data_IF_515734014647
#
_entry.id   IF_515734014647
#
_cell.length_a   1.000
_cell.length_b   1.000
_cell.length_c   1.000
_cell.angle_alpha   90.00
_cell.angle_beta   90.00
_cell.angle_gamma   90.00
#
_symmetry.space_group_name_H-M   'P 1'
#
loop_
_entity.id
_entity.type
_entity.pdbx_description
1 polymer ?
#
# COMPACT_ATOMS: atom_id res chain seq x y z
N UNK A 1 10.79 -36.68 2.18
CA UNK A 1 10.08 -35.41 1.89
C UNK A 1 10.94 -34.36 3.09
N UNK A 2 11.96 -33.91 2.59
CA UNK A 2 13.04 -32.88 2.71
C UNK A 2 12.31 -31.47 3.96
N UNK A 3 11.15 -31.42 3.20
CA UNK A 3 10.02 -30.03 4.32
C UNK A 3 9.55 -30.88 5.48
N UNK A 4 8.97 -32.04 5.01
CA UNK A 4 8.72 -32.93 6.53
C UNK A 4 9.87 -33.05 7.44
N UNK A 5 11.03 -33.82 7.05
CA UNK A 5 11.94 -33.27 7.90
C UNK A 5 12.64 -32.19 8.75
N UNK A 6 12.56 -31.40 7.69
CA UNK A 6 13.01 -30.05 8.15
C UNK A 6 11.84 -29.82 9.27
N UNK A 7 10.83 -29.63 9.31
CA UNK A 7 9.88 -28.81 9.93
C UNK A 7 8.72 -29.82 11.17
N UNK A 8 9.27 -31.29 11.42
CA UNK A 8 8.83 -32.08 12.37
C UNK A 8 9.79 -31.95 13.12
N UNK A 9 10.90 -31.09 13.64
CA UNK A 9 11.91 -30.94 14.74
C UNK A 9 10.72 -29.66 15.10
N UNK A 10 9.99 -28.70 14.53
CA UNK A 10 9.49 -27.43 15.00
C UNK A 10 8.21 -27.75 15.41
N UNK A 11 7.69 -29.43 15.17
CA UNK A 11 6.38 -29.58 15.36
C UNK A 11 6.33 -29.85 16.97
N UNK A 12 5.15 -29.13 17.33
CA UNK A 12 4.60 -28.91 18.98
C UNK A 12 4.39 -31.01 19.40
N UNK A 13 4.38 -30.67 20.47
CA UNK A 13 3.73 -32.23 21.21
C UNK A 13 2.53 -32.84 20.53
N UNK A 14 1.66 -31.62 20.26
CA UNK A 14 0.10 -31.66 19.34
C UNK A 14 -0.14 -31.14 18.16
N UNK A 15 1.27 -31.48 17.42
CA UNK A 15 1.18 -30.82 16.34
C UNK A 15 0.59 -32.32 14.98
N UNK A 16 0.26 -31.84 13.89
CA UNK A 16 0.13 -32.87 12.56
C UNK A 16 0.90 -32.50 11.82
N UNK A 17 0.70 -33.66 11.08
CA UNK A 17 1.61 -33.54 9.88
C UNK A 17 0.77 -34.40 8.67
N UNK A 18 -0.21 -33.74 7.67
CA UNK A 18 -0.59 -33.88 6.85
C UNK A 18 -0.05 -34.10 5.31
N UNK A 19 0.42 -35.60 5.14
CA UNK A 19 1.35 -36.29 4.44
C UNK A 19 0.58 -37.53 3.53
N UNK A 20 1.34 -37.40 2.20
CA UNK A 20 0.36 -38.63 1.54
C UNK A 20 0.16 -39.89 1.51
N UNK A 21 1.21 -40.35 3.22
CA UNK A 21 0.69 -41.08 3.87
C UNK A 21 -0.73 -41.09 4.87
N UNK A 22 -0.84 -40.59 5.45
CA UNK A 22 -2.14 -40.33 6.09
C UNK A 22 -2.87 -39.47 5.99
N UNK A 23 -3.17 -38.74 4.45
CA UNK A 23 -4.29 -37.89 3.46
C UNK A 23 -3.96 -38.47 2.43
N UNK A 24 -4.06 -39.49 1.50
CA UNK A 24 -3.31 -39.83 0.07
C UNK A 24 -4.63 -39.11 -0.55
N UNK A 25 -4.38 -37.81 -0.94
CA UNK A 25 -4.50 -36.41 -2.25
C UNK A 25 -4.20 -37.10 -3.42
N UNK A 26 -3.00 -37.44 -3.38
CA UNK A 26 -3.07 -37.79 -5.00
C UNK A 26 -3.78 -38.98 -5.66
N UNK A 27 -3.94 -40.20 -4.53
CA UNK A 27 -4.86 -41.16 -4.57
C UNK A 27 -6.76 -40.61 -4.84
N UNK A 28 -6.91 -39.65 -3.88
CA UNK A 28 -8.39 -39.34 -3.61
C UNK A 28 -8.65 -38.71 -5.19
N UNK A 29 -7.17 -37.62 -5.45
CA UNK A 29 -7.94 -36.73 -6.80
C UNK A 29 -7.84 -37.81 -8.19
N UNK A 30 -7.18 -38.78 -7.88
CA UNK A 30 -7.07 -40.07 -9.52
C UNK A 30 -8.43 -40.53 -9.22
N UNK A 31 -8.91 -40.94 -8.29
CA UNK A 31 -10.16 -41.50 -8.25
C UNK A 31 -11.15 -41.38 -8.89
N UNK A 32 -11.59 -39.84 -8.69
CA UNK A 32 -12.59 -39.12 -9.20
C UNK A 32 -12.32 -38.48 -10.88
N UNK A 33 -10.78 -38.87 -11.52
CA UNK A 33 -10.45 -38.23 -12.82
C UNK A 33 -9.97 -36.30 -12.58
N UNK A 34 -9.55 -35.88 -11.60
CA UNK A 34 -9.53 -34.60 -11.24
C UNK A 34 -8.26 -34.10 -11.92
N UNK A 35 -7.87 -33.21 -12.50
CA UNK A 35 -6.76 -32.68 -13.05
C UNK A 35 -5.56 -32.61 -11.26
N UNK A 36 -4.62 -33.21 -11.60
CA UNK A 36 -3.44 -33.10 -10.59
C UNK A 36 -3.65 -31.60 -9.47
N UNK A 37 -3.67 -30.76 -10.12
CA UNK A 37 -3.36 -29.14 -9.44
C UNK A 37 -4.28 -29.14 -8.87
N UNK A 38 -5.44 -30.15 -8.69
CA UNK A 38 -6.72 -29.57 -8.16
C UNK A 38 -6.61 -30.27 -6.40
N UNK A 39 -5.35 -31.37 -6.30
CA UNK A 39 -5.24 -32.15 -4.86
C UNK A 39 -5.28 -31.20 -3.85
N UNK A 40 -4.75 -30.23 -3.77
CA UNK A 40 -4.45 -29.12 -2.15
C UNK A 40 -5.74 -29.32 -2.33
N UNK A 41 -7.01 -29.20 -2.74
CA UNK A 41 -8.47 -28.80 -2.51
C UNK A 41 -8.95 -30.22 -1.57
N UNK A 42 -8.11 -31.64 -1.06
CA UNK A 42 -8.31 -32.74 -0.41
C UNK A 42 -7.77 -32.36 0.85
N UNK A 43 -6.71 -31.58 0.90
CA UNK A 43 -5.65 -31.26 2.01
C UNK A 43 -6.73 -30.14 2.65
N UNK A 44 -7.74 -29.23 2.39
CA UNK A 44 -8.44 -28.08 2.41
C UNK A 44 -9.88 -28.62 3.33
N UNK A 45 -10.36 -29.59 2.39
CA UNK A 45 -11.27 -30.63 2.95
C UNK A 45 -11.06 -30.60 4.33
N UNK A 46 -9.85 -31.71 4.38
CA UNK A 46 -9.61 -32.32 5.48
C UNK A 46 -9.02 -31.44 6.58
N UNK A 47 -8.21 -30.55 6.55
CA UNK A 47 -8.15 -29.07 7.33
C UNK A 47 -9.65 -28.90 8.21
N UNK A 48 -10.80 -28.66 7.66
CA UNK A 48 -11.99 -28.34 7.67
C UNK A 48 -12.16 -28.90 8.84
N UNK A 49 -12.38 -30.00 8.67
CA UNK A 49 -12.72 -31.58 9.71
C UNK A 49 -12.16 -31.46 11.00
N UNK A 50 -10.43 -30.94 10.49
CA UNK A 50 -9.22 -31.40 12.11
C UNK A 50 -9.76 -29.88 12.92
N UNK A 51 -9.96 -28.46 12.29
CA UNK A 51 -9.98 -27.79 13.07
C UNK A 51 -11.41 -27.27 13.38
N UNK A 52 -12.64 -28.45 12.90
CA UNK A 52 -14.13 -28.03 13.39
C UNK A 52 -14.86 -26.91 12.67
N UNK A 53 -14.31 -26.60 11.36
CA UNK A 53 -14.62 -25.93 10.58
C UNK A 53 -15.75 -26.73 9.65
N UNK A 54 -17.25 -25.13 9.41
CA UNK A 54 -18.26 -25.85 8.57
C UNK A 54 -17.34 -25.96 6.90
N UNK A 55 -17.74 -27.35 6.48
CA UNK A 55 -17.25 -27.09 4.88
C UNK A 55 -18.06 -26.44 4.02
N UNK A 56 -19.37 -25.98 4.38
CA UNK A 56 -19.85 -25.46 3.26
C UNK A 56 -19.19 -23.83 3.32
N UNK A 57 -18.81 -23.26 4.32
CA UNK A 57 -18.15 -22.37 4.18
C UNK A 57 -17.03 -21.73 3.23
N UNK A 58 -16.44 -23.66 3.39
CA UNK A 58 -15.20 -23.83 2.25
C UNK A 58 -15.97 -24.02 0.49
N UNK A 59 -16.70 -24.32 0.53
CA UNK A 59 -17.52 -24.32 -0.47
C UNK A 59 -18.21 -23.07 -1.41
N UNK A 60 -18.46 -22.46 -0.60
CA UNK A 60 -19.14 -20.80 -0.98
C UNK A 60 -17.64 -19.94 -1.23
N UNK A 61 -16.66 -19.75 -0.66
CA UNK A 61 -15.02 -19.74 -1.21
C UNK A 61 -14.86 -20.24 -2.39
N UNK A 62 -14.83 -21.33 -2.44
CA UNK A 62 -14.89 -22.03 -4.07
C UNK A 62 -15.40 -21.49 -5.41
N UNK A 63 -16.53 -21.45 -5.07
CA UNK A 63 -18.11 -20.94 -5.95
C UNK A 63 -17.88 -19.29 -6.37
N UNK A 64 -17.04 -18.56 -5.42
CA UNK A 64 -16.59 -17.07 -5.73
C UNK A 64 -15.31 -16.98 -5.88
N UNK A 65 -14.33 -18.08 -5.92
CA UNK A 65 -12.95 -17.71 -6.48
C UNK A 65 -13.17 -18.67 -8.20
N UNK A 66 -13.71 -19.79 -8.66
CA UNK A 66 -13.76 -20.89 -9.21
C UNK A 66 -14.73 -20.68 -10.58
N UNK A 67 -16.58 -19.66 -9.71
CA UNK A 67 -17.47 -19.98 -10.60
C UNK A 67 -17.72 -21.28 -10.56
N UNK A 68 -18.56 -21.89 -12.52
CA UNK A 68 -18.79 -22.92 -12.93
C UNK A 68 -17.63 -23.72 -12.19
N UNK A 69 -16.36 -23.88 -12.54
CA UNK A 69 -15.11 -24.96 -12.45
C UNK A 69 -15.25 -24.94 -10.96
N UNK A 70 -15.94 -24.77 -10.03
CA UNK A 70 -15.59 -24.86 -8.28
C UNK A 70 -16.20 -26.32 -8.35
N UNK A 71 -17.05 -26.90 -8.86
CA UNK A 71 -17.50 -28.36 -8.73
C UNK A 71 -16.23 -29.40 -8.15
N UNK A 72 -15.36 -30.01 -8.79
CA UNK A 72 -14.28 -30.51 -8.84
C UNK A 72 -13.59 -29.96 -7.67
N UNK A 73 -13.49 -29.04 -6.84
CA UNK A 73 -12.74 -28.58 -6.07
C UNK A 73 -13.56 -29.01 -4.92
N UNK A 74 -14.46 -28.91 -4.96
CA UNK A 74 -15.84 -29.11 -3.81
C UNK A 74 -15.86 -30.49 -3.17
N UNK A 75 -16.12 -31.30 -4.99
CA UNK A 75 -16.01 -32.56 -4.65
C UNK A 75 -14.77 -33.33 -3.31
N UNK A 76 -13.67 -32.80 -3.94
CA UNK A 76 -12.37 -33.24 -3.54
C UNK A 76 -12.39 -32.49 -2.05
N UNK A 77 -12.55 -31.19 -1.56
CA UNK A 77 -12.68 -30.89 -0.40
C UNK A 77 -13.53 -31.91 0.14
N UNK A 78 -14.80 -32.32 0.02
CA UNK A 78 -15.78 -33.13 0.60
C UNK A 78 -14.97 -34.62 0.80
N UNK A 79 -14.45 -35.10 -0.41
CA UNK A 79 -13.59 -36.24 0.36
C UNK A 79 -12.61 -36.19 1.12
N UNK A 80 -12.00 -35.68 0.95
CA UNK A 80 -10.71 -34.83 2.31
C UNK A 80 -11.41 -34.97 3.82
N UNK A 81 -12.60 -34.38 3.68
CA UNK A 81 -13.22 -33.97 4.61
C UNK A 81 -13.73 -35.61 5.20
N UNK A 82 -14.34 -36.03 4.79
CA UNK A 82 -14.94 -37.53 4.88
C UNK A 82 -13.90 -38.53 5.52
N UNK A 83 -12.50 -38.45 4.41
CA UNK A 83 -11.72 -39.23 4.78
C UNK A 83 -10.98 -38.86 5.95
N UNK A 84 -10.57 -37.97 6.37
CA UNK A 84 -10.17 -37.22 8.01
C UNK A 84 -11.18 -37.60 8.94
N UNK A 85 -12.35 -37.49 8.71
CA UNK A 85 -13.70 -38.05 9.32
C UNK A 85 -13.77 -39.42 9.74
N UNK A 86 -13.21 -40.29 8.70
CA UNK A 86 -13.59 -42.26 9.16
C UNK A 86 -12.63 -42.71 9.38
N UNK A 87 -11.17 -42.42 8.83
CA UNK A 87 -10.04 -42.81 9.71
C UNK A 87 -10.32 -42.51 10.91
N UNK A 88 -9.76 -43.58 11.85
CA UNK A 88 -9.63 -43.28 13.57
C UNK A 88 -8.20 -42.16 13.68
N UNK A 89 -8.14 -40.93 13.28
CA UNK A 89 -6.65 -40.37 13.15
C UNK A 89 -6.49 -40.29 14.94
N UNK A 90 -5.23 -40.29 15.22
CA UNK A 90 -4.81 -40.69 16.52
C UNK A 90 -5.10 -39.47 17.45
N UNK A 91 -4.56 -38.10 16.77
CA UNK A 91 -5.39 -36.66 17.06
C UNK A 91 -6.91 -36.81 16.68
N UNK A 92 -7.29 -35.69 18.07
CA UNK A 92 -8.86 -35.87 18.29
C UNK A 92 -8.92 -34.42 17.28
N UNK A 93 -9.92 -33.97 16.57
CA UNK A 93 -10.01 -33.04 15.92
C UNK A 93 -10.09 -31.47 17.52
N UNK A 94 -9.07 -30.71 16.59
CA UNK A 94 -9.12 -29.25 17.58
C UNK A 94 -10.56 -28.57 17.51
N UNK A 95 -10.74 -28.40 18.61
CA UNK A 95 -12.08 -27.64 18.37
C UNK A 95 -11.69 -26.05 18.53
N UNK A 96 -11.75 -24.98 17.83
CA UNK A 96 -10.68 -23.91 18.18
C UNK A 96 -11.79 -23.17 19.28
N UNK A 97 -12.54 -23.79 20.27
CA UNK A 97 -13.60 -22.86 21.39
C UNK A 97 -12.57 -22.72 22.34
N UNK A 98 -12.12 -20.94 22.50
CA UNK A 98 -11.26 -20.97 23.11
C UNK A 98 -10.18 -20.75 22.78
N UNK A 99 -9.76 -20.86 21.58
CA UNK A 99 -8.40 -20.56 21.04
C UNK A 99 -8.12 -19.41 20.24
N UNK A 100 -9.31 -18.45 19.97
CA UNK A 100 -8.96 -17.34 19.44
C UNK A 100 -9.62 -17.54 17.86
N UNK A 101 -9.46 -18.50 17.04
CA UNK A 101 -9.29 -18.89 15.70
C UNK A 101 -10.73 -18.83 15.40
N UNK A 102 -11.87 -19.27 16.21
CA UNK A 102 -13.29 -18.05 15.29
C UNK A 102 -13.30 -17.21 15.67
N UNK A 103 -13.46 -16.21 14.78
CA UNK A 103 -13.75 -14.65 15.17
C UNK A 103 -15.21 -14.68 15.93
N UNK A 104 -15.28 -14.15 16.82
CA UNK A 104 -16.48 -13.96 17.32
C UNK A 104 -17.05 -13.27 16.70
N UNK A 105 -18.16 -13.50 16.37
CA UNK A 105 -19.56 -12.95 15.50
C UNK A 105 -19.49 -11.34 15.72
N UNK A 106 -18.40 -10.49 14.69
CA UNK A 106 -18.53 -9.00 14.59
C UNK A 106 -19.48 -8.46 14.38
N UNK A 107 -20.17 -7.07 14.45
CA UNK A 107 -21.44 -6.51 13.80
C UNK A 107 -20.30 -5.85 13.21
N UNK A 108 -18.83 -5.67 12.97
CA UNK A 108 -18.77 -4.82 11.75
C UNK A 108 -18.15 -5.68 10.88
N UNK A 109 -18.78 -5.54 9.76
CA UNK A 109 -18.08 -6.32 8.26
C UNK A 109 -17.15 -6.36 7.87
N UNK A 110 -15.85 -6.91 8.21
CA UNK A 110 -14.34 -7.33 8.07
C UNK A 110 -13.86 -7.76 6.69
N UNK A 111 -13.06 -7.26 6.01
CA UNK A 111 -12.64 -7.28 4.83
C UNK A 111 -11.30 -8.10 5.10
N UNK A 112 -10.98 -8.97 3.59
CA UNK A 112 -9.27 -9.66 3.99
C UNK A 112 -8.60 -8.75 2.72
N UNK A 113 -7.52 -8.03 3.41
CA UNK A 113 -7.40 -7.26 2.66
C UNK A 113 -5.28 -6.86 2.93
N UNK A 114 -4.53 -6.58 1.77
CA UNK A 114 -3.09 -6.53 2.62
C UNK A 114 -3.05 -4.69 2.56
N UNK A 115 -1.49 -4.11 2.78
CA UNK A 115 -1.87 -3.14 3.45
C UNK A 115 -1.23 -2.16 2.22
N UNK A 116 -1.01 -2.73 1.10
CA UNK A 116 -1.12 -1.68 -0.43
C UNK A 116 -2.54 -1.65 -0.74
N UNK A 117 -3.27 -2.46 -0.63
CA UNK A 117 -4.42 -2.17 -1.06
C UNK A 117 -5.04 -1.15 -0.33
N UNK A 118 -4.79 -1.61 0.81
CA UNK A 118 -5.94 -0.30 1.90
C UNK A 118 -5.10 0.84 2.27
N UNK A 119 -3.48 1.24 1.78
CA UNK A 119 -3.13 2.16 1.71
C UNK A 119 -3.89 3.22 0.44
N UNK A 120 -3.76 1.84 -0.58
CA UNK A 120 -4.50 2.85 -1.86
C UNK A 120 -6.11 3.05 -1.78
N UNK A 121 -6.81 2.62 -0.51
CA UNK A 121 -7.79 2.63 -0.58
C UNK A 121 -8.15 3.82 0.62
N UNK A 122 -7.71 4.56 1.38
CA UNK A 122 -6.85 5.57 2.21
C UNK A 122 -6.70 7.08 1.33
N UNK A 123 -5.70 6.67 0.42
CA UNK A 123 -5.28 7.57 -0.61
C UNK A 123 -7.20 7.91 -1.41
N UNK A 124 -7.18 7.16 -1.90
CA UNK A 124 -8.73 7.33 -2.79
C UNK A 124 -9.97 7.93 -1.76
N UNK A 125 -9.85 7.66 -0.25
CA UNK A 125 -10.62 8.42 0.26
C UNK A 125 -10.54 9.60 0.74
N UNK A 126 -9.30 10.01 0.68
CA UNK A 126 -8.75 11.39 0.77
C UNK A 126 -8.57 11.91 -0.75
N UNK A 127 -9.60 11.66 -1.63
CA UNK A 127 -9.50 12.36 -2.95
C UNK A 127 -8.34 12.24 -4.17
N UNK A 128 -7.81 11.13 -3.64
CA UNK A 128 -6.80 11.27 -5.04
C UNK A 128 -7.20 10.92 -6.60
N UNK A 129 -6.17 11.54 -7.03
CA UNK A 129 -7.11 11.69 -8.67
C UNK A 129 -5.96 11.01 -9.22
N UNK A 130 -5.09 11.23 -9.71
CA UNK A 130 -3.56 10.44 -10.36
C UNK A 130 -3.14 9.13 -9.32
N UNK A 131 -2.10 8.21 -10.34
CA UNK A 131 -1.35 7.23 -9.61
C UNK A 131 -0.83 6.88 -10.71
N UNK A 132 0.94 7.03 -10.12
CA UNK A 132 1.62 6.82 -11.11
C UNK A 132 2.74 5.88 -10.61
N UNK A 133 2.80 4.59 -11.41
CA UNK A 133 4.05 3.90 -10.94
C UNK A 133 5.04 3.04 -12.01
N UNK A 134 5.86 2.92 -11.70
CA UNK A 134 6.79 1.81 -12.63
C UNK A 134 6.99 0.43 -11.41
N UNK A 135 6.54 -0.83 -12.23
CA UNK A 135 6.47 -2.08 -11.47
C UNK A 135 7.60 -2.21 -10.76
N UNK A 136 7.26 -2.36 -9.47
CA UNK A 136 8.72 -2.88 -8.37
C UNK A 136 7.85 -3.56 -7.39
N UNK A 137 8.19 -5.04 -7.46
CA UNK A 137 7.79 -5.52 -6.43
C UNK A 137 8.33 -4.90 -4.88
N UNK A 138 7.57 -4.53 -3.63
CA UNK A 138 6.41 -5.32 -3.24
C UNK A 138 5.54 -4.05 -3.87
N UNK A 139 5.78 -2.81 -4.22
CA UNK A 139 4.87 -2.00 -4.89
C UNK A 139 3.73 -1.85 -5.42
N UNK A 140 4.02 -2.52 -6.39
CA UNK A 140 3.23 -3.33 -7.86
C UNK A 140 1.56 -3.75 -7.78
N UNK A 141 1.86 -4.13 -6.60
CA UNK A 141 -0.05 -4.51 -6.28
C UNK A 141 -0.84 -3.29 -6.13
N UNK A 142 0.01 -1.98 -5.41
CA UNK A 142 -1.16 -0.55 -5.34
C UNK A 142 -1.58 -0.63 -7.05
N UNK A 143 -0.42 -0.19 -7.84
CA UNK A 143 -0.70 -0.48 -9.18
C UNK A 143 -1.51 -1.00 -9.99
N UNK A 144 -1.83 -2.33 -9.91
CA UNK A 144 -2.19 -3.72 -10.36
C UNK A 144 -3.91 -2.91 -9.70
N UNK A 145 -4.42 -3.27 -7.94
CA UNK A 145 -5.72 -2.93 -7.32
C UNK A 145 -6.04 -1.24 -8.14
N UNK A 146 -5.59 -0.33 -8.33
CA UNK A 146 -5.69 0.59 -8.57
C UNK A 146 -5.97 0.95 -10.29
N UNK A 147 -5.15 0.12 -10.74
CA UNK A 147 -5.77 0.31 -12.55
C UNK A 147 -6.82 -0.86 -12.88
N UNK A 148 -7.55 -2.16 -12.27
CA UNK A 148 -8.60 -2.85 -12.09
C UNK A 148 -9.34 -1.91 -11.71
N UNK A 149 -9.43 -0.68 -10.82
CA UNK A 149 -10.45 -0.13 -10.17
C UNK A 149 -10.67 1.56 -10.80
N UNK A 150 -9.49 1.85 -11.96
CA UNK A 150 -9.61 3.35 -12.39
C UNK A 150 -11.07 3.90 -12.78
N UNK A 151 -11.81 3.18 -13.68
CA UNK A 151 -13.22 3.42 -13.76
C UNK A 151 -14.00 3.81 -13.06
N UNK A 152 -14.35 2.76 -11.88
CA UNK A 152 -14.96 2.57 -10.84
C UNK A 152 -14.96 4.01 -9.96
N UNK A 153 -13.36 4.15 -9.73
CA UNK A 153 -13.13 5.33 -8.64
C UNK A 153 -13.43 6.52 -9.25
N UNK A 154 -13.04 6.55 -10.25
CA UNK A 154 -12.72 8.31 -11.21
C UNK A 154 -11.57 8.50 -11.23
N UNK A 155 -10.61 8.27 -10.58
CA UNK A 155 -9.24 8.05 -10.40
C UNK A 155 -8.21 7.91 -11.84
N UNK A 156 -7.14 8.05 -12.70
CA UNK A 156 -6.58 8.02 -13.71
C UNK A 156 -4.99 7.09 -12.74
N UNK A 157 -5.13 6.26 -14.08
CA UNK A 157 -3.39 5.19 -13.48
C UNK A 157 -2.60 5.08 -14.72
N UNK A 158 -1.44 5.37 -14.22
CA UNK A 158 -0.97 5.62 -15.28
C UNK A 158 0.75 5.06 -14.85
N UNK A 159 0.89 3.95 -15.86
CA UNK A 159 2.78 3.09 -15.39
C UNK A 159 3.74 4.08 -16.74
N UNK A 160 4.73 5.05 -16.52
CA UNK A 160 5.45 5.27 -17.13
C UNK A 160 6.79 4.12 -18.21
N UNK A 161 7.47 4.91 -18.37
CA UNK A 161 8.85 3.82 -18.48
C UNK A 161 9.74 3.84 -17.84
N UNK A 162 10.13 4.48 -16.39
CA UNK A 162 10.62 4.42 -15.22
C UNK A 162 10.65 5.16 -14.33
N UNK A 163 11.18 4.92 -12.88
CA UNK A 163 10.99 5.65 -12.11
C UNK A 163 11.32 7.24 -12.15
N UNK A 164 12.06 7.90 -12.63
CA UNK A 164 12.81 8.96 -12.88
C UNK A 164 11.28 9.54 -13.92
N UNK A 165 10.45 8.98 -15.10
CA UNK A 165 9.54 9.53 -15.68
C UNK A 165 8.05 9.84 -14.39
N UNK A 166 8.20 8.63 -13.49
CA UNK A 166 7.47 8.66 -12.51
C UNK A 166 7.07 9.61 -11.73
N UNK A 167 7.62 10.21 -10.96
CA UNK A 167 7.99 10.86 -9.92
C UNK A 167 7.81 12.44 -10.45
N UNK A 168 8.81 12.61 -12.36
CA UNK A 168 8.38 13.83 -12.75
C UNK A 168 6.99 14.05 -13.30
N UNK A 169 6.40 12.84 -14.10
CA UNK A 169 5.25 13.05 -14.28
C UNK A 169 4.05 13.39 -12.83
N UNK A 170 4.56 12.66 -12.21
CA UNK A 170 3.76 13.12 -10.63
C UNK A 170 3.65 14.59 -10.56
N UNK A 171 5.19 15.41 -10.31
CA UNK A 171 5.29 16.67 -9.56
C UNK A 171 4.62 17.56 -10.70
N UNK A 172 4.35 16.91 -12.45
CA UNK A 172 3.76 17.92 -13.07
C UNK A 172 1.95 17.91 -12.77
N UNK A 173 1.62 16.76 -12.80
CA UNK A 173 -0.09 16.53 -12.65
C UNK A 173 -0.21 17.48 -11.34
N UNK A 174 0.41 17.28 -9.90
CA UNK A 174 0.35 17.88 -8.72
C UNK A 174 0.31 19.59 -9.12
N UNK A 175 1.52 19.79 -9.64
CA UNK A 175 1.12 21.17 -10.39
C UNK A 175 -0.17 22.05 -10.91
N UNK A 176 -1.07 21.27 -11.40
CA UNK A 176 -1.99 21.33 -12.31
C UNK A 176 -3.18 20.95 -10.92
N UNK A 177 -2.90 20.65 -9.53
CA UNK A 177 -3.74 20.75 -8.56
C UNK A 177 -4.39 19.57 -8.85
N UNK A 178 -3.68 18.27 -8.94
CA UNK A 178 -4.65 16.96 -8.98
C UNK A 178 -3.68 16.34 -7.79
N UNK A 179 -4.13 15.76 -6.97
CA UNK A 179 -4.19 14.74 -5.87
C UNK A 179 -3.17 14.07 -6.51
N UNK A 180 -2.38 13.74 -6.27
CA UNK A 180 -1.10 12.66 -7.01
C UNK A 180 -0.56 11.85 -5.83
N UNK A 181 -0.49 10.79 -6.10
CA UNK A 181 0.58 9.69 -5.32
C UNK A 181 1.33 8.59 -6.47
N UNK A 182 2.76 8.05 -6.17
CA UNK A 182 3.08 7.14 -6.23
C UNK A 182 4.05 6.25 -6.05
N UNK A 183 4.11 5.15 -6.48
CA UNK A 183 4.37 3.72 -5.58
C UNK A 183 5.84 3.82 -5.97
N UNK A 184 6.89 2.97 -5.20
CA UNK A 184 7.83 2.40 -5.26
C UNK A 184 8.57 1.91 -4.32
N UNK A 185 10.09 1.51 -4.24
CA UNK A 185 10.66 0.42 -3.44
C UNK A 185 12.07 1.24 -3.37
N UNK A 186 12.80 0.62 -2.43
CA UNK A 186 14.26 1.38 -2.00
C UNK A 186 14.84 1.79 -3.33
N UNK A 187 15.12 0.74 -4.20
CA UNK A 187 16.31 1.19 -5.45
C UNK A 187 15.53 1.94 -6.65
N UNK A 188 13.98 2.02 -6.62
CA UNK A 188 13.29 3.14 -7.45
C UNK A 188 12.98 4.52 -6.43
N UNK A 189 13.44 4.72 -5.39
CA UNK A 189 13.54 5.49 -4.86
C UNK A 189 14.43 6.18 -4.80
N UNK A 190 15.72 5.62 -4.83
CA UNK A 190 16.72 6.35 -4.76
C UNK A 190 17.40 6.88 -6.39
N UNK A 191 16.35 6.78 -7.34
CA UNK A 191 16.20 7.17 -8.96
C UNK A 191 15.23 8.74 -9.00
N UNK A 192 14.28 8.31 -7.67
CA UNK A 192 13.69 9.99 -7.68
C UNK A 192 13.77 10.81 -6.80
N UNK A 193 15.17 11.03 -6.29
CA UNK A 193 16.03 11.69 -5.02
C UNK A 193 16.24 13.53 -5.93
N UNK A 194 16.57 13.18 -7.11
CA UNK A 194 16.44 14.69 -7.74
C UNK A 194 15.27 15.77 -8.18
N UNK A 195 14.40 15.17 -7.82
CA UNK A 195 13.12 15.26 -8.54
C UNK A 195 12.44 15.53 -6.60
N UNK A 196 12.36 14.64 -5.89
CA UNK A 196 12.08 15.23 -4.59
C UNK A 196 12.72 16.26 -3.88
N UNK A 197 13.73 17.00 -4.72
CA UNK A 197 14.48 18.41 -4.59
C UNK A 197 13.97 19.16 -4.74
N UNK A 198 13.13 18.95 -6.50
CA UNK A 198 12.57 20.43 -6.87
C UNK A 198 11.32 20.04 -6.45
N UNK A 199 10.62 18.96 -5.78
CA UNK A 199 9.40 18.99 -5.24
C UNK A 199 9.27 19.87 -3.95
N UNK A 200 10.45 19.71 -2.92
CA UNK A 200 10.23 20.15 -1.83
C UNK A 200 10.90 21.80 -2.55
N UNK A 201 11.98 22.21 -2.94
CA UNK A 201 12.22 23.84 -3.32
C UNK A 201 10.85 24.48 -4.17
N UNK A 202 10.09 23.54 -4.93
CA UNK A 202 8.48 24.52 -5.86
C UNK A 202 7.61 24.23 -4.99
N UNK A 203 7.53 23.73 -3.45
CA UNK A 203 6.38 23.77 -2.53
C UNK A 203 5.41 22.69 -3.11
N UNK A 204 5.87 21.56 -4.45
CA UNK A 204 4.72 20.75 -4.57
C UNK A 204 4.15 19.88 -3.92
N UNK A 205 3.22 19.58 -3.93
CA UNK A 205 2.54 18.47 -2.45
C UNK A 205 2.57 16.84 -3.48
N UNK A 206 2.59 15.76 -2.72
CA UNK A 206 2.77 14.65 -3.35
C UNK A 206 3.20 13.53 -2.29
N UNK A 207 2.49 12.40 -2.56
CA UNK A 207 2.62 11.06 -1.56
C UNK A 207 3.31 10.11 -2.42
N UNK A 208 4.60 9.78 -1.86
CA UNK A 208 5.43 8.45 -2.37
C UNK A 208 5.21 7.47 -1.24
N UNK A 209 4.84 6.25 -2.04
CA UNK A 209 4.63 4.64 -1.06
C UNK A 209 5.83 4.05 -1.66
N UNK A 210 6.88 4.02 -0.16
CA UNK A 210 8.02 3.52 -0.45
C UNK A 210 7.57 2.18 0.22
N UNK A 211 6.93 0.58 -0.81
CA UNK A 211 7.11 -0.37 -0.23
C UNK A 211 8.75 -1.10 0.18
N UNK A 212 9.00 -1.08 1.47
CA UNK A 212 10.36 -1.59 1.55
C UNK A 212 10.76 -3.08 1.47
N UNK A 213 12.07 -2.95 1.75
CA UNK A 213 12.58 -4.74 1.17
C UNK A 213 13.76 -4.52 1.21
N UNK A 214 14.74 -5.91 1.27
CA UNK A 214 16.62 -5.64 2.08
C UNK A 214 17.31 -5.13 0.73
N UNK A 215 17.80 -4.23 0.43
CA UNK A 215 18.84 -3.67 -0.26
C UNK A 215 20.07 -4.06 0.43
N UNK A 216 21.30 -3.62 -0.31
CA UNK A 216 21.64 -2.70 -0.97
C UNK A 216 21.23 -3.10 -2.77
N UNK A 217 21.25 -1.85 -3.40
CA UNK A 217 20.67 -2.41 -4.68
C UNK A 217 19.88 -3.37 -4.80
N UNK A 218 19.52 -4.02 -5.78
CA UNK A 218 19.02 -5.07 -5.68
C UNK A 218 17.87 -5.91 -4.66
N UNK A 219 18.87 -6.16 -4.09
CA UNK A 219 19.30 -6.77 -2.75
C UNK A 219 18.52 -8.25 -2.74
N UNK A 220 17.01 -8.53 -1.66
CA UNK A 220 16.37 -9.43 -1.86
C UNK A 220 15.21 -9.40 -2.00
N UNK A 221 14.60 -8.92 -3.01
CA UNK A 221 13.23 -8.61 -3.64
C UNK A 221 11.91 -9.02 -2.83
N UNK A 222 11.99 -10.69 -2.98
CA UNK A 222 10.91 -11.06 -2.07
C UNK A 222 10.99 -11.29 -0.23
N UNK A 223 11.77 -10.47 0.27
CA UNK A 223 11.81 -10.41 1.83
C UNK A 223 11.43 -9.29 2.26
N UNK A 224 11.31 -9.77 3.49
CA UNK A 224 10.94 -8.12 4.16
C UNK A 224 12.21 -7.25 4.56
N UNK A 225 12.04 -5.89 4.98
CA UNK A 225 12.94 -5.13 5.65
C UNK A 225 12.68 -3.88 5.69
N UNK A 226 12.92 -2.99 6.69
CA UNK A 226 12.28 -2.27 7.03
C UNK A 226 14.26 -0.70 7.21
N UNK A 227 14.71 -0.97 6.36
CA UNK A 227 15.98 -0.39 5.90
C UNK A 227 16.04 1.29 5.45
N UNK A 228 15.35 1.20 5.02
CA UNK A 228 15.30 2.47 3.80
C UNK A 228 14.70 4.06 5.02
N UNK A 229 14.75 3.54 6.48
CA UNK A 229 14.12 5.21 7.15
C UNK A 229 14.87 5.96 6.78
N UNK A 230 16.42 6.04 7.19
CA UNK A 230 17.43 6.86 7.23
C UNK A 230 17.63 7.70 5.61
N UNK A 231 17.50 6.72 4.54
CA UNK A 231 17.55 7.03 3.04
C UNK A 231 16.36 7.86 2.57
N UNK A 232 15.37 7.76 3.03
CA UNK A 232 13.96 8.23 3.10
C UNK A 232 13.81 9.37 3.56
N UNK A 233 14.51 9.92 5.08
CA UNK A 233 14.63 10.96 5.88
C UNK A 233 15.48 12.13 4.98
N UNK A 234 16.66 11.59 4.49
CA UNK A 234 17.66 12.10 4.27
C UNK A 234 17.72 12.58 2.72
N UNK A 235 16.80 11.99 2.10
CA UNK A 235 16.24 11.83 0.49
C UNK A 235 16.34 13.39 -0.03
N UNK A 236 17.37 13.28 -1.50
CA UNK A 236 17.65 14.77 -2.04
C UNK A 236 18.71 15.67 -1.82
N UNK A 237 19.28 16.69 -2.43
CA UNK A 237 20.46 17.55 -1.85
C UNK A 237 19.86 18.60 -1.56
N UNK A 238 20.11 19.16 -0.74
CA UNK A 238 20.12 20.52 -0.10
C UNK A 238 18.79 19.90 1.40
N UNK A 239 18.10 20.90 1.54
CA UNK A 239 17.37 20.63 2.98
C UNK A 239 16.06 21.13 2.73
N UNK A 240 15.32 20.42 2.61
CA UNK A 240 13.61 20.98 2.68
C UNK A 240 12.50 19.99 3.56
N UNK A 241 11.36 20.34 4.06
CA UNK A 241 10.35 19.73 4.58
C UNK A 241 10.12 18.24 3.64
N UNK A 242 9.91 17.73 4.67
CA UNK A 242 9.16 16.37 4.13
C UNK A 242 8.58 15.20 5.43
N UNK A 243 7.36 14.68 4.79
CA UNK A 243 6.91 13.83 6.01
C UNK A 243 7.11 12.51 5.84
N UNK A 244 7.24 11.98 6.73
CA UNK A 244 7.37 10.27 6.42
C UNK A 244 6.30 9.55 7.99
N UNK A 245 5.74 8.86 7.29
CA UNK A 245 4.41 7.72 7.93
C UNK A 245 4.98 6.25 7.68
N UNK A 246 4.90 5.65 9.06
CA UNK A 246 5.00 4.23 9.03
C UNK A 246 3.90 3.81 9.49
N UNK A 247 2.85 3.04 8.56
CA UNK A 247 1.78 1.68 9.14
C UNK A 247 2.58 0.47 9.16
N UNK A 248 1.70 0.27 11.02
CA UNK A 248 2.33 -0.94 10.97
C UNK A 248 1.24 -2.52 10.94
N UNK A 249 0.21 -1.59 10.56
CA UNK A 249 -1.03 -2.86 9.57
C UNK A 249 -2.13 -2.49 8.76
N UNK A 250 -2.80 -3.31 7.92
CA UNK A 250 -3.30 -2.00 7.19
C UNK A 250 -4.68 -0.83 7.21
N UNK A 251 -5.35 -0.86 8.84
CA UNK A 251 -6.28 -0.16 9.10
C UNK A 251 -5.69 0.84 9.53
N UNK A 252 -4.12 0.88 9.81
CA UNK A 252 -3.48 2.25 9.98
C UNK A 252 -2.86 2.46 8.36
N UNK A 253 -2.44 1.45 7.26
CA UNK A 253 -2.16 1.84 6.59
C UNK A 253 -3.50 2.81 5.48
N UNK A 254 -4.20 2.53 5.99
CA UNK A 254 -5.89 2.79 5.30
C UNK A 254 -5.79 4.38 5.81
N UNK A 255 -5.88 4.74 7.13
CA UNK A 255 -5.78 5.96 7.80
C UNK A 255 -4.83 6.95 7.12
N UNK A 256 -3.63 6.53 7.57
CA UNK A 256 -2.64 6.66 7.25
C UNK A 256 -2.02 6.88 5.28
N UNK A 257 -2.94 6.28 5.22
CA UNK A 257 -2.82 6.83 3.58
C UNK A 257 -4.02 8.17 3.28
N UNK A 258 -4.79 8.08 3.95
CA UNK A 258 -5.28 9.56 3.54
C UNK A 258 -5.01 11.05 4.24
N UNK A 259 -4.36 10.25 5.67
CA UNK A 259 -3.74 11.30 6.41
C UNK A 259 -2.47 11.74 5.46
N UNK A 260 -1.41 11.34 4.65
CA UNK A 260 -0.73 11.35 3.89
C UNK A 260 -1.29 12.57 2.83
N UNK A 261 -2.16 12.54 2.36
CA UNK A 261 -2.43 13.10 0.89
C UNK A 261 -3.07 14.19 1.52
N UNK A 262 -3.71 14.43 2.49
CA UNK A 262 -3.83 15.40 3.54
C UNK A 262 -3.15 16.67 3.50
N UNK A 263 -1.95 15.72 4.56
CA UNK A 263 -0.55 16.67 5.04
C UNK A 263 0.11 16.89 3.68
N UNK A 264 0.14 16.48 3.08
CA UNK A 264 1.09 16.65 1.45
C UNK A 264 0.43 17.88 0.78
N UNK A 265 -0.85 18.41 1.03
CA UNK A 265 -1.25 19.31 0.71
C UNK A 265 -1.46 20.48 1.35
N UNK A 266 -1.93 20.49 3.02
CA UNK A 266 -1.78 21.02 4.22
C UNK A 266 -0.48 21.73 4.09
N UNK A 267 0.68 21.23 3.97
CA UNK A 267 2.13 21.47 3.91
C UNK A 267 2.97 21.84 2.65
N UNK A 268 2.26 21.51 1.19
CA UNK A 268 2.82 21.76 0.46
C UNK A 268 4.39 21.27 0.48
N UNK A 269 4.24 20.00 0.66
CA UNK A 269 5.45 18.92 0.83
C UNK A 269 5.38 17.45 0.23
N UNK A 270 6.54 17.09 0.01
CA UNK A 270 6.39 15.96 -0.06
C UNK A 270 6.02 15.05 1.09
N UNK A 271 5.64 13.55 1.08
CA UNK A 271 4.79 12.87 1.86
C UNK A 271 5.29 11.62 1.62
N UNK A 272 6.19 10.49 2.69
CA UNK A 272 6.57 9.60 2.05
C UNK A 272 5.56 8.57 2.96
N UNK A 273 5.34 7.13 2.42
CA UNK A 273 4.40 6.38 3.28
C UNK A 273 5.50 5.15 3.30
N UNK A 274 6.15 4.53 4.42
CA UNK A 274 6.87 3.43 4.24
C UNK A 274 6.26 2.56 4.88
N UNK A 275 5.34 1.47 3.63
CA UNK A 275 5.59 0.38 4.24
C UNK A 275 6.66 -0.88 4.09
N UNK A 276 6.27 -1.85 4.77
CA UNK A 276 7.53 -3.03 4.52
C UNK A 276 6.72 -4.29 3.47
N UNK A 277 7.36 -5.09 2.62
CA UNK A 277 7.07 -5.88 1.77
C UNK A 277 5.48 -6.96 2.79
N UNK A 278 6.35 -7.60 4.04
CA UNK A 278 5.55 -8.38 5.02
C UNK A 278 3.88 -7.32 4.67
N UNK A 279 3.51 -6.20 5.14
CA UNK A 279 2.58 -6.14 5.50
C UNK A 279 2.12 -4.71 3.57
N UNK A 280 2.88 -4.83 2.52
CA UNK A 280 2.04 -4.78 1.23
C UNK A 280 1.32 -6.05 0.95
N UNK A 281 1.86 -7.39 1.29
CA UNK A 281 1.37 -8.80 0.62
C UNK A 281 1.15 -9.50 1.47
N UNK A 282 1.04 -9.64 2.78
CA UNK A 282 0.50 -9.96 4.09
C UNK A 282 -1.33 -9.97 3.93
N UNK A 283 -2.66 -10.59 3.45
CA UNK A 283 -3.19 -10.65 3.85
C UNK A 283 -3.92 -10.38 5.68
N UNK A 284 -4.66 -10.02 5.64
CA UNK A 284 -5.33 -9.69 7.44
C UNK A 284 -6.92 -8.88 7.29
N UNK A 285 -6.98 -9.65 7.96
CA UNK A 285 -8.58 -9.89 8.60
C UNK A 285 -9.41 -8.43 8.97
N UNK A 286 -9.37 -7.12 8.27
CA UNK A 286 -9.21 -6.02 9.13
C UNK A 286 -10.66 -4.83 8.91
N UNK A 287 -11.07 -3.58 9.36
CA UNK A 287 -12.05 -3.12 9.70
C UNK A 287 -11.65 -1.92 9.41
N UNK A 288 -12.11 -0.78 8.48
CA UNK A 288 -11.80 0.24 8.09
C UNK A 288 -13.03 1.51 8.43
N UNK A 289 -12.67 2.28 9.21
CA UNK A 289 -13.86 3.30 9.37
C UNK A 289 -13.52 4.92 9.06
N UNK A 290 -14.18 4.66 7.77
CA UNK A 290 -14.25 5.99 7.05
C UNK A 290 -14.43 7.30 7.84
N UNK A 291 -15.26 7.39 8.99
CA UNK A 291 -15.80 8.20 9.37
C UNK A 291 -14.98 9.04 10.89
N UNK A 292 -13.43 8.78 10.81
CA UNK A 292 -12.05 9.16 10.65
C UNK A 292 -11.27 9.83 9.95
N UNK A 293 -11.87 10.14 8.77
CA UNK A 293 -11.14 10.39 7.71
C UNK A 293 -11.51 12.28 7.39
N UNK A 294 -10.99 12.62 7.38
CA UNK A 294 -11.77 14.04 7.09
C UNK A 294 -10.67 14.31 5.93
N UNK A 295 -11.22 15.48 4.59
CA UNK A 295 -10.86 15.62 3.56
C UNK A 295 -10.17 16.94 3.46
N UNK A 296 -8.63 17.19 3.53
CA UNK A 296 -8.18 18.66 3.41
C UNK A 296 -7.51 19.03 2.08
N UNK A 297 -8.14 19.84 1.40
CA UNK A 297 -7.61 20.85 0.52
C UNK A 297 -6.28 21.45 0.14
N UNK A 298 -5.83 21.95 1.59
CA UNK A 298 -4.42 22.74 1.88
C UNK A 298 -5.15 24.19 1.08
N UNK A 299 -4.45 25.37 1.84
CA UNK A 299 -4.53 26.57 1.42
C UNK A 299 -4.74 27.19 -0.05
N UNK A 300 -5.80 27.22 -0.68
CA UNK A 300 -5.92 27.63 -1.81
C UNK A 300 -6.39 29.03 -2.01
N UNK A 301 -5.64 29.68 -2.97
CA UNK A 301 -6.22 31.31 -3.39
C UNK A 301 -7.71 30.82 -4.39
N UNK A 302 -8.10 32.17 -3.69
CA UNK A 302 -9.31 32.30 -4.51
C UNK A 302 -9.62 33.69 -4.83
N UNK A 303 -9.81 34.13 -6.41
CA UNK A 303 -9.93 35.01 -6.93
C UNK A 303 -8.38 36.47 -6.70
N UNK A 304 -7.25 35.78 -7.31
CA UNK A 304 -5.62 36.51 -6.18
C UNK A 304 -5.79 37.39 -7.06
N UNK A 305 -5.41 38.95 -6.94
CA UNK A 305 -5.00 39.86 -7.17
C UNK A 305 -3.47 39.64 -6.57
N UNK A 306 -2.96 39.85 -8.15
CA UNK A 306 -1.25 39.99 -7.61
C UNK A 306 -0.87 38.76 -7.15
N UNK A 307 -0.91 37.47 -7.56
CA UNK A 307 -1.06 36.40 -7.17
C UNK A 307 0.73 36.27 -6.80
N UNK A 308 1.06 35.87 -5.71
CA UNK A 308 2.88 35.61 -5.23
C UNK A 308 2.67 33.98 -5.09
N UNK A 309 3.29 33.28 -5.76
CA UNK A 309 3.08 31.85 -5.18
C UNK A 309 4.08 31.09 -4.42
N UNK A 310 4.70 31.88 -3.59
CA UNK A 310 5.40 31.82 -2.67
C UNK A 310 5.43 33.39 -1.48
N UNK A 311 4.70 33.39 -1.79
CA UNK A 311 3.82 34.64 -0.55
C UNK A 311 4.19 34.29 1.12
N UNK A 312 5.47 35.07 1.32
CA UNK A 312 5.56 34.72 3.07
C UNK A 312 4.75 35.11 3.97
N UNK A 313 4.06 34.24 4.26
CA UNK A 313 3.14 33.82 5.68
C UNK A 313 3.36 34.01 6.85
N UNK A 314 2.71 34.27 8.27
CA UNK A 314 3.09 34.39 9.59
C UNK A 314 3.48 32.22 9.53
N UNK A 315 2.73 31.33 9.06
CA UNK A 315 2.87 29.81 8.56
C UNK A 315 3.84 29.39 7.99
N UNK A 316 4.70 30.51 7.17
CA UNK A 316 4.98 29.61 5.99
C UNK A 316 4.75 29.28 4.90
N UNK A 317 3.11 29.12 4.62
CA UNK A 317 2.33 28.28 3.89
C UNK A 317 1.74 29.09 3.36
N UNK A 318 2.39 29.47 1.85
CA UNK A 318 1.52 30.56 0.61
C UNK A 318 0.04 29.60 -0.03
N UNK A 319 -0.68 30.57 0.19
CA UNK A 319 -1.97 30.42 -0.74
C UNK A 319 -1.77 30.06 -2.22
N UNK A 320 -1.75 28.65 -2.51
CA UNK A 320 -1.66 27.91 -4.36
C UNK A 320 -3.05 28.08 -5.04
N UNK A 321 -2.19 28.35 -6.14
CA UNK A 321 -3.31 28.49 -7.36
C UNK A 321 -2.71 27.55 -8.62
N UNK A 322 -3.59 27.07 -9.18
CA UNK A 322 -3.21 26.24 -10.46
C UNK A 322 -3.23 27.07 -11.97
N UNK A 323 -2.69 26.06 -12.55
CA UNK A 323 -2.84 26.22 -14.08
C UNK A 323 -4.31 26.71 -15.06
N UNK A 324 -4.56 27.60 -15.35
CA UNK A 324 -6.15 27.75 -15.99
C UNK A 324 -7.07 28.42 -14.79
N UNK A 325 -6.59 29.04 -13.74
CA UNK A 325 -7.34 29.85 -13.34
C UNK A 325 -6.90 31.15 -13.76
N UNK A 326 -7.66 32.26 -14.12
CA UNK A 326 -7.89 33.67 -14.79
C UNK A 326 -7.35 34.24 -14.09
N UNK A 327 -6.08 35.35 -14.75
CA UNK A 327 -5.63 36.42 -14.45
C UNK A 327 -4.36 35.55 -13.46
N UNK A 328 -4.00 34.52 -13.45
CA UNK A 328 -3.21 33.98 -12.36
C UNK A 328 -2.15 33.15 -13.01
N UNK A 329 -0.43 33.78 -13.12
CA UNK A 329 0.69 33.00 -13.68
C UNK A 329 0.81 32.34 -12.07
N UNK A 330 1.16 30.91 -12.41
CA UNK A 330 1.43 29.90 -11.56
C UNK A 330 2.84 29.92 -12.08
N UNK A 331 4.22 30.40 -11.32
CA UNK A 331 5.36 30.01 -11.20
C UNK A 331 5.78 28.59 -10.83
N UNK A 332 6.64 27.44 -10.90
CA UNK A 332 7.78 27.02 -10.60
C UNK A 332 9.00 26.66 -11.11
N UNK A 333 10.29 26.45 -9.85
CA UNK A 333 11.29 26.27 -10.57
C UNK A 333 12.02 26.16 -9.45
N UNK A 334 13.17 25.09 -9.58
CA UNK A 334 14.39 24.44 -9.17
C UNK A 334 15.48 25.53 -8.37
N UNK A 335 15.16 26.69 -8.83
CA UNK A 335 16.51 27.59 -8.45
C UNK A 335 15.96 28.24 -7.03
N UNK A 336 16.20 28.83 -6.69
CA UNK A 336 15.93 29.58 -5.46
C UNK A 336 15.18 30.95 -6.07
N UNK A 337 14.67 31.30 -5.82
CA UNK A 337 13.28 32.45 -5.97
C UNK A 337 12.64 33.38 -5.10
N UNK A 338 12.40 34.33 -5.80
CA UNK A 338 11.57 35.41 -4.57
C UNK A 338 9.64 34.61 -4.54
N UNK A 339 9.27 35.63 -3.95
CA UNK A 339 7.84 35.68 -3.70
C UNK A 339 7.08 35.31 -5.06
N UNK A 340 7.43 35.69 -5.85
CA UNK A 340 6.86 35.85 -7.24
C UNK A 340 7.50 34.53 -7.91
N UNK A 341 8.33 34.14 -7.28
CA UNK A 341 9.16 32.44 -8.54
C UNK A 341 9.61 33.36 -9.40
N UNK A 342 10.67 34.43 -9.43
CA UNK A 342 11.71 34.89 -10.01
C UNK A 342 12.97 34.46 -9.42
N UNK A 343 13.82 33.73 -10.03
CA UNK A 343 14.94 33.35 -9.71
C UNK A 343 16.24 34.50 -9.09
N UNK A 344 16.54 33.98 -7.95
CA UNK A 344 17.22 34.93 -7.28
C UNK A 344 18.96 34.90 -6.55
N UNK A 345 19.55 35.92 -6.73
CA UNK A 345 21.19 34.84 -5.82
C UNK A 345 21.22 35.91 -4.56
N UNK A 346 19.97 36.44 -4.18
CA UNK A 346 20.46 37.76 -2.93
C UNK A 346 20.34 37.05 -1.90
N UNK A 347 21.49 36.98 -1.29
CA UNK A 347 21.24 36.43 0.19
C UNK A 347 20.47 36.19 1.19
N UNK A 348 19.76 37.87 1.11
CA UNK A 348 18.77 37.86 1.99
C UNK A 348 17.60 37.29 1.66
N UNK A 349 17.01 37.09 0.68
CA UNK A 349 15.61 36.61 -0.21
C UNK A 349 16.30 35.04 -0.09
N UNK A 350 17.41 34.46 -0.26
CA UNK A 350 17.66 33.33 0.00
C UNK A 350 17.31 32.63 1.40
N UNK A 351 17.97 33.23 2.46
CA UNK A 351 17.61 33.41 3.92
C UNK A 351 16.16 32.80 3.92
N UNK A 352 15.10 34.25 3.87
CA UNK A 352 13.94 34.47 3.97
C UNK A 352 13.18 33.36 3.63
N UNK A 353 13.19 33.25 2.15
CA UNK A 353 12.56 31.66 1.69
C UNK A 353 13.22 30.53 2.25
N UNK A 354 14.19 30.06 2.32
CA UNK A 354 14.81 28.99 3.19
C UNK A 354 14.07 28.90 4.36
N UNK A 355 13.64 29.98 5.52
CA UNK A 355 13.11 29.95 6.63
C UNK A 355 12.10 29.67 6.86
N UNK A 356 11.43 30.62 5.29
CA UNK A 356 9.59 30.07 5.34
C UNK A 356 9.17 28.47 5.26
N UNK A 357 10.20 27.71 4.55
CA UNK A 357 10.23 26.27 3.66
C UNK A 357 9.71 25.53 5.02
N UNK A 358 11.13 26.23 6.06
CA UNK A 358 11.55 25.26 7.41
C UNK A 358 10.58 25.38 8.03
N UNK A 359 9.51 26.71 8.22
CA UNK A 359 8.23 27.06 9.01
C UNK A 359 7.79 26.28 9.38
N UNK A 360 7.02 25.58 8.32
CA UNK A 360 6.06 24.80 7.91
C UNK A 360 6.74 23.30 8.90
N UNK A 361 7.87 23.37 9.28
CA UNK A 361 8.13 22.03 10.22
C UNK A 361 7.75 22.40 11.86
N UNK A 362 7.54 24.01 11.95
CA UNK A 362 7.05 23.85 13.32
C UNK A 362 5.78 23.61 13.54
N UNK A 363 4.87 23.33 12.49
CA UNK A 363 3.30 23.06 12.50
C UNK A 363 3.05 21.13 12.27
N UNK A 364 4.27 20.68 12.07
CA UNK A 364 3.90 19.40 12.95
C UNK A 364 4.14 18.65 13.81
#
# INVERSE_FOLDING_TARGET
>A
NESISFHQKELKKDGVIFDESCLPMTQITKEINAPAITRTSVALGATCYYFNLEIENLEKIFKEAFGEKAEINIKLAKKGYQYLKTKNFKQKPRRLKGSGLRPKASEKKKILIDGNQALALGLIKAGLNVYFAYPMTPATSILHFLAKKEKELGLKVVQPENEIAVINMAIGAAYTGQKVAVGTSGGGFDLMQEAMSLAGMAEIPLVIAVSQRPGPSTGVPTYTSQSDLRSTRFSGHGEFPRILLAPGDPEEAYLLGAQALNLAWEYQAPVIVLLDKHLSESLMTSFFDSSKIKIENGKIAHNPKDYKRFETTSDGISPMAFPGMKNVVVKATSYEHDEQGITTEDSQIIKEMQEKRFKKLQLL
#
